data_IF_326876730474
#
_entry.id   IF_326876730474
#
_cell.length_a   1.000
_cell.length_b   1.000
_cell.length_c   1.000
_cell.angle_alpha   90.00
_cell.angle_beta   90.00
_cell.angle_gamma   90.00
#
_symmetry.space_group_name_H-M   'P 1'
#
loop_
_entity.id
_entity.type
_entity.pdbx_description
1 polymer ?
#
# COMPACT_ATOMS: atom_id res chain seq x y z
N UNK A 1 -17.60 21.00 -5.16
CA UNK A 1 -16.75 20.86 -3.40
C UNK A 1 -15.49 19.58 -3.61
N UNK A 2 -14.56 20.28 -3.85
CA UNK A 2 -13.50 19.26 -3.74
C UNK A 2 -13.76 18.40 -2.71
N UNK A 3 -14.30 16.98 -3.04
CA UNK A 3 -13.99 15.76 -1.85
C UNK A 3 -12.97 15.56 -1.06
N UNK A 4 -12.47 15.74 0.38
CA UNK A 4 -11.27 15.22 0.92
C UNK A 4 -11.03 14.27 0.17
N UNK A 5 -9.28 13.83 -0.65
CA UNK A 5 -9.09 13.05 -0.68
C UNK A 5 -8.18 12.25 0.21
N UNK A 6 -8.70 11.26 0.54
CA UNK A 6 -7.59 10.04 1.45
C UNK A 6 -7.45 8.32 0.86
N UNK A 7 -7.03 8.10 1.41
CA UNK A 7 -6.17 6.63 1.37
C UNK A 7 -7.47 6.12 2.72
N UNK A 8 -7.62 4.51 1.77
CA UNK A 8 -8.28 3.56 2.52
C UNK A 8 -7.23 2.47 2.05
N UNK A 9 -7.38 1.31 3.37
CA UNK A 9 -6.99 0.04 2.90
C UNK A 9 -7.76 -0.89 3.87
N UNK A 10 -8.33 -2.02 3.44
CA UNK A 10 -9.00 -2.98 3.99
C UNK A 10 -7.94 -4.31 4.24
N UNK A 11 -8.07 -4.93 5.51
CA UNK A 11 -7.46 -6.15 5.65
C UNK A 11 -8.53 -7.40 5.65
N UNK A 12 -8.11 -8.71 4.90
CA UNK A 12 -9.25 -9.65 4.74
C UNK A 12 -8.64 -10.45 4.71
N UNK A 13 -9.17 -11.96 5.45
CA UNK A 13 -8.67 -13.05 5.66
C UNK A 13 -9.95 -13.90 5.12
N UNK A 14 -10.03 -14.92 4.52
CA UNK A 14 -11.05 -16.23 3.96
C UNK A 14 -12.26 -15.37 3.70
N UNK A 15 -12.11 -14.41 2.78
CA UNK A 15 -13.21 -14.00 2.20
C UNK A 15 -13.78 -12.53 3.25
N UNK A 16 -13.50 -12.48 4.66
CA UNK A 16 -13.89 -11.54 5.97
C UNK A 16 -12.83 -10.51 5.47
N UNK A 17 -13.85 -9.38 6.00
CA UNK A 17 -12.61 -8.20 6.13
C UNK A 17 -12.59 -8.22 8.29
N UNK A 18 -11.14 -7.83 8.56
CA UNK A 18 -10.30 -8.03 9.63
C UNK A 18 -10.51 -6.89 10.35
N UNK A 19 -10.30 -6.41 9.43
CA UNK A 19 -10.04 -4.44 9.70
C UNK A 19 -10.04 -3.56 8.53
N UNK A 20 -10.09 -2.21 8.65
CA UNK A 20 -10.53 -1.15 7.80
C UNK A 20 -9.38 -0.36 8.47
N UNK A 21 -8.69 0.58 7.52
CA UNK A 21 -7.67 1.61 8.03
C UNK A 21 -8.13 3.21 6.74
N UNK A 22 -8.08 4.04 7.70
CA UNK A 22 -8.13 5.15 6.20
C UNK A 22 -7.52 6.17 7.12
N UNK A 23 -7.06 7.35 5.90
CA UNK A 23 -6.09 8.41 6.34
C UNK A 23 -6.06 9.34 5.83
N UNK A 24 -6.22 10.80 5.78
CA UNK A 24 -6.62 11.81 4.88
C UNK A 24 -5.11 12.05 4.75
N UNK A 25 -5.61 12.69 3.26
CA UNK A 25 -4.24 13.24 3.00
C UNK A 25 -3.61 14.53 2.93
N UNK A 26 -2.30 14.29 3.64
CA UNK A 26 -1.69 15.47 4.00
C UNK A 26 -1.96 16.53 2.86
N UNK A 27 -1.50 17.69 3.04
CA UNK A 27 -1.64 18.97 2.45
C UNK A 27 -0.40 18.51 1.35
N UNK A 28 0.86 18.02 1.84
CA UNK A 28 2.31 18.11 0.50
C UNK A 28 1.90 16.43 -0.43
N UNK A 29 0.91 15.62 0.16
CA UNK A 29 0.82 14.47 -0.59
C UNK A 29 -0.67 14.89 -1.33
N UNK A 30 -1.28 15.63 -1.03
CA UNK A 30 -2.50 16.02 -2.66
C UNK A 30 -1.51 16.41 -3.87
N UNK A 31 -0.29 16.88 -4.03
CA UNK A 31 0.02 17.16 -5.02
C UNK A 31 0.83 15.83 -5.78
N UNK A 32 0.95 14.98 -5.11
CA UNK A 32 1.34 13.64 -5.74
C UNK A 32 0.88 13.41 -6.65
N UNK A 33 1.25 12.07 -7.66
CA UNK A 33 0.74 11.45 -8.60
C UNK A 33 0.09 10.13 -7.78
N UNK A 34 -0.82 10.20 -8.90
CA UNK A 34 -1.84 8.85 -8.53
C UNK A 34 -1.32 7.62 -7.99
N UNK A 35 0.29 7.16 -8.86
CA UNK A 35 1.00 6.15 -8.58
C UNK A 35 1.54 6.14 -7.22
N UNK A 36 2.23 7.64 -6.65
CA UNK A 36 2.98 7.59 -5.38
C UNK A 36 1.75 7.76 -4.48
N UNK A 37 0.71 7.98 -4.32
CA UNK A 37 -0.38 7.74 -3.42
C UNK A 37 -1.06 6.65 -3.30
N UNK A 38 -0.75 5.79 -3.97
CA UNK A 38 -0.93 4.25 -4.00
C UNK A 38 -0.16 3.83 -3.28
N UNK A 39 1.33 3.91 -3.98
CA UNK A 39 2.71 3.13 -3.23
C UNK A 39 2.38 3.90 -1.72
N UNK A 40 2.22 5.18 -1.23
CA UNK A 40 1.73 5.47 0.27
C UNK A 40 0.90 4.67 0.43
N UNK A 41 -0.27 4.48 0.25
CA UNK A 41 -1.54 3.87 0.76
C UNK A 41 -1.24 2.16 1.01
N UNK A 42 -0.08 1.79 0.24
CA UNK A 42 0.46 0.18 0.51
C UNK A 42 1.23 0.48 1.52
N UNK A 43 2.05 1.13 1.59
CA UNK A 43 2.87 1.36 2.63
C UNK A 43 2.74 1.37 4.20
N UNK A 44 1.44 2.63 4.16
CA UNK A 44 0.40 3.07 4.89
C UNK A 44 -0.44 1.67 5.15
N UNK A 45 -1.12 0.74 5.27
CA UNK A 45 -1.51 -0.89 4.69
C UNK A 45 -0.62 -1.56 5.91
N UNK A 46 0.85 -1.90 5.35
CA UNK A 46 1.52 -2.77 5.64
C UNK A 46 2.48 -1.96 7.07
N UNK A 47 2.46 -0.30 7.19
CA UNK A 47 2.66 0.07 8.62
C UNK A 47 1.80 -0.69 9.87
N UNK A 48 0.45 -0.43 9.52
CA UNK A 48 -0.33 -0.42 10.64
C UNK A 48 -0.60 -2.77 10.63
N UNK A 49 -0.36 -3.16 9.92
CA UNK A 49 -0.57 -4.32 9.78
C UNK A 49 0.48 -4.83 10.10
N UNK A 50 1.85 -4.79 10.42
CA UNK A 50 3.18 -5.24 10.22
C UNK A 50 2.97 -6.17 11.18
N UNK A 51 2.47 -5.70 12.30
CA UNK A 51 2.74 -7.28 13.80
C UNK A 51 1.20 -8.35 13.08
N UNK A 52 0.14 -7.99 12.21
CA UNK A 52 -0.55 -9.31 11.40
C UNK A 52 0.11 -9.93 10.28
N UNK A 53 0.84 -9.26 9.76
CA UNK A 53 1.73 -9.95 8.29
C UNK A 53 2.58 -10.35 8.83
N UNK A 54 3.17 -9.92 9.69
CA UNK A 54 4.90 -10.45 9.86
C UNK A 54 4.53 -12.16 10.13
N UNK A 55 5.83 -12.87 8.93
CA UNK A 55 5.45 -13.63 9.05
C UNK A 55 4.53 -15.42 8.13
N UNK A 56 4.04 -14.17 7.60
CA UNK A 56 2.81 -14.66 6.66
C UNK A 56 2.53 -14.37 5.28
N UNK A 57 2.32 -15.13 4.44
CA UNK A 57 2.26 -14.81 2.83
C UNK A 57 0.94 -13.97 2.89
N UNK A 58 0.70 -12.64 2.39
CA UNK A 58 -0.20 -12.14 2.23
C UNK A 58 -0.18 -11.58 1.01
N UNK A 59 -1.17 -11.45 0.07
CA UNK A 59 -1.83 -10.91 -1.38
C UNK A 59 -2.30 -9.32 -1.43
N UNK A 60 -1.43 -8.20 -1.49
CA UNK A 60 -1.88 -6.94 -1.85
C UNK A 60 -2.75 -6.73 -3.33
N UNK A 61 -4.19 -6.31 -2.75
CA UNK A 61 -4.69 -6.32 -4.09
C UNK A 61 -5.13 -4.20 -4.20
N UNK A 62 -4.71 -4.05 -5.67
CA UNK A 62 -4.40 -2.70 -5.39
C UNK A 62 -4.88 -2.58 -7.36
N UNK A 63 -5.73 -1.56 -7.33
CA UNK A 63 -6.35 -1.18 -8.81
C UNK A 63 -5.17 -1.17 -10.00
N UNK A 64 -3.77 -0.68 -9.68
CA UNK A 64 -2.91 -0.19 -10.65
C UNK A 64 -1.90 -1.61 -10.62
N UNK A 65 -1.90 -2.22 -11.97
CA UNK A 65 -0.97 -3.03 -12.84
C UNK A 65 0.67 -2.42 -11.92
N UNK A 66 0.83 -1.48 -12.11
CA UNK A 66 2.47 -0.71 -11.63
C UNK A 66 2.88 -1.63 -10.55
N UNK A 67 2.33 -1.35 -9.67
CA UNK A 67 2.37 -2.18 -8.40
C UNK A 67 3.10 -3.66 -8.24
N UNK A 68 2.84 -3.96 -8.92
CA UNK A 68 3.04 -5.99 -9.41
C UNK A 68 4.75 -5.04 -9.39
N UNK A 69 5.50 -4.96 -10.26
CA UNK A 69 6.40 -4.42 -10.77
C UNK A 69 7.61 -3.94 -9.74
N UNK A 70 6.66 -3.25 -8.36
CA UNK A 70 7.90 -2.63 -7.48
C UNK A 70 7.77 -3.83 -6.90
N UNK A 71 7.05 -4.22 -6.52
CA UNK A 71 7.43 -5.30 -5.17
C UNK A 71 8.12 -6.45 -5.74
N UNK A 72 8.11 -7.05 -7.16
CA UNK A 72 8.64 -7.79 -8.47
C UNK A 72 10.33 -7.17 -8.06
N UNK A 73 10.55 -6.22 -8.43
CA UNK A 73 12.04 -5.76 -8.44
C UNK A 73 12.39 -5.79 -6.70
N UNK A 74 11.80 -6.08 -5.68
CA UNK A 74 12.20 -6.16 -4.30
C UNK A 74 12.70 -7.81 -4.32
N UNK A 75 12.66 -8.60 -4.92
CA UNK A 75 13.35 -9.77 -4.91
C UNK A 75 14.68 -9.68 -5.73
N UNK A 76 15.75 -8.71 -4.66
CA UNK A 76 16.79 -8.39 -4.78
C UNK A 76 17.79 -8.34 -6.30
N UNK A 77 17.64 -7.23 -7.12
CA UNK A 77 19.04 -6.77 -7.64
C UNK A 77 20.06 -6.66 -7.09
N UNK A 78 21.12 -7.94 -6.22
CA UNK A 78 21.86 -7.86 -5.59
C UNK A 78 23.13 -7.26 -6.83
N UNK A 79 22.85 -6.96 -7.83
CA UNK A 79 23.51 -5.89 -8.63
C UNK A 79 24.32 -4.56 -8.37
N UNK A 80 23.32 -4.22 -7.76
CA UNK A 80 23.50 -3.08 -7.09
C UNK A 80 24.38 -2.86 -5.74
N UNK A 81 24.66 -3.48 -5.16
CA UNK A 81 25.72 -4.05 -4.16
C UNK A 81 27.34 -3.73 -4.62
N UNK A 82 27.59 -2.85 -5.72
CA UNK A 82 28.70 -2.04 -5.67
C UNK A 82 28.75 -1.22 -7.13
#
# INVERSE_FOLDING_TARGET
MQGLKGLGCVLMQRDKVIAYASRQLRPHEKNYTTHDLEVGAVVFALKIWRHYLYGSKCTIYTDHKSLQHMFDQKELNMRQRR
#
